data_IF_350254066097
#
_entry.id   IF_350254066097
#
_cell.length_a   1.000
_cell.length_b   1.000
_cell.length_c   1.000
_cell.angle_alpha   90.00
_cell.angle_beta   90.00
_cell.angle_gamma   90.00
#
_symmetry.space_group_name_H-M   'P 1'
#
loop_
_entity.id
_entity.type
_entity.pdbx_description
1 polymer ?
#
# COMPACT_ATOMS: atom_id res chain seq x y z
N UNK A 1 17.33 -8.39 2.85
CA UNK A 1 16.47 -9.40 3.58
C UNK A 1 16.63 -10.53 4.83
N UNK A 2 15.95 -10.49 5.65
CA UNK A 2 16.51 -11.02 6.76
C UNK A 2 15.35 -12.40 7.21
N UNK A 3 15.98 -13.54 7.07
CA UNK A 3 15.27 -14.81 7.12
C UNK A 3 14.73 -14.43 8.88
N UNK A 4 12.80 -14.90 8.79
CA UNK A 4 12.70 -14.54 10.25
C UNK A 4 12.76 -16.37 11.25
N UNK A 5 13.18 -16.26 12.17
CA UNK A 5 13.34 -17.68 13.12
C UNK A 5 12.04 -18.08 13.44
N UNK A 6 10.99 -18.66 12.89
CA UNK A 6 9.98 -19.02 13.22
C UNK A 6 9.63 -20.29 14.74
N UNK A 7 11.01 -20.68 14.68
CA UNK A 7 11.25 -21.42 16.23
C UNK A 7 10.49 -20.59 16.94
N UNK A 8 11.54 -19.34 17.52
CA UNK A 8 11.97 -18.37 18.53
C UNK A 8 10.89 -17.16 18.35
N UNK A 9 10.32 -16.88 17.01
CA UNK A 9 8.90 -15.65 17.06
C UNK A 9 7.74 -15.74 17.96
N UNK A 10 8.03 -14.70 18.20
CA UNK A 10 6.66 -14.38 19.39
C UNK A 10 5.15 -14.28 18.51
N UNK A 11 4.95 -14.54 17.36
CA UNK A 11 4.58 -14.74 16.36
C UNK A 11 4.03 -16.09 16.21
N UNK A 12 4.89 -17.22 16.36
CA UNK A 12 4.63 -18.61 16.12
C UNK A 12 3.40 -19.38 15.78
N UNK A 13 2.52 -19.34 16.93
CA UNK A 13 1.45 -19.70 17.14
C UNK A 13 0.23 -19.10 16.03
N UNK A 14 -0.10 -17.62 16.10
CA UNK A 14 -0.50 -17.07 15.21
C UNK A 14 -0.35 -17.19 13.67
N UNK A 15 0.72 -17.23 13.25
CA UNK A 15 1.21 -17.62 12.29
C UNK A 15 0.71 -19.05 11.65
N UNK A 16 1.17 -20.20 12.34
CA UNK A 16 0.72 -22.07 12.20
C UNK A 16 -0.77 -21.45 12.25
N UNK A 17 -1.71 -20.91 13.18
CA UNK A 17 -2.87 -20.68 12.69
C UNK A 17 -3.72 -19.86 11.30
N UNK A 18 -3.11 -18.75 11.39
CA UNK A 18 -3.61 -18.44 10.17
C UNK A 18 -2.97 -18.80 8.52
N UNK A 19 -1.96 -19.51 8.61
CA UNK A 19 -1.31 -19.69 7.67
C UNK A 19 -1.89 -20.63 6.73
N UNK A 20 -2.93 -21.85 7.93
CA UNK A 20 -3.25 -23.19 7.74
C UNK A 20 -4.96 -22.56 6.80
N UNK A 21 -5.25 -21.45 6.67
CA UNK A 21 -6.64 -20.75 6.29
C UNK A 21 -6.42 -20.87 4.80
N UNK A 22 -7.34 -20.91 3.90
CA UNK A 22 -7.49 -20.53 2.45
C UNK A 22 -7.86 -19.40 1.95
N UNK A 23 -8.10 -18.35 3.14
CA UNK A 23 -8.33 -16.58 2.82
C UNK A 23 -7.60 -16.33 4.20
N UNK A 24 -6.44 -16.24 4.25
CA UNK A 24 -5.98 -15.70 5.71
C UNK A 24 -6.02 -13.93 5.51
N UNK A 25 -6.51 -13.45 4.87
CA UNK A 25 -6.55 -12.02 4.34
C UNK A 25 -7.68 -11.57 5.54
N UNK A 26 -7.75 -10.43 6.19
CA UNK A 26 -8.71 -9.87 6.60
C UNK A 26 -8.59 -8.08 6.23
N UNK A 27 -9.70 -7.49 6.31
CA UNK A 27 -9.15 -6.13 5.64
C UNK A 27 -10.18 -4.99 7.19
N UNK A 28 -9.73 -3.78 7.11
CA UNK A 28 -10.35 -2.92 7.91
C UNK A 28 -10.04 -1.64 6.68
N UNK A 29 -11.46 -0.81 6.76
CA UNK A 29 -11.18 0.53 6.31
C UNK A 29 -11.36 1.71 7.45
N UNK A 30 -10.44 2.33 7.16
CA UNK A 30 -10.08 3.45 8.38
C UNK A 30 -10.49 5.35 7.56
N UNK A 31 -10.75 5.97 8.28
CA UNK A 31 -10.80 7.35 7.57
C UNK A 31 -9.14 8.08 8.15
N UNK A 32 -8.53 8.93 6.92
CA UNK A 32 -7.48 9.52 7.08
C UNK A 32 -7.58 10.90 6.91
N UNK A 33 -7.23 11.99 7.82
CA UNK A 33 -6.98 13.28 7.52
C UNK A 33 -6.27 13.63 6.32
N UNK A 34 -6.65 13.94 5.06
CA UNK A 34 -5.54 14.51 4.13
C UNK A 34 -5.43 15.81 3.67
N UNK A 35 -6.02 16.53 4.46
CA UNK A 35 -6.19 18.49 4.72
C UNK A 35 -5.01 18.69 4.18
N UNK A 36 -3.49 18.17 4.76
CA UNK A 36 -2.31 18.69 4.69
C UNK A 36 -1.88 18.87 3.77
N UNK A 37 -2.26 17.46 3.53
CA UNK A 37 -1.29 16.56 2.10
C UNK A 37 -1.89 17.26 1.16
N UNK A 38 -3.28 17.58 0.96
CA UNK A 38 -4.31 18.48 -0.19
C UNK A 38 -3.60 19.09 -0.34
N UNK A 39 -3.73 20.57 0.66
CA UNK A 39 -2.87 21.22 0.89
C UNK A 39 -1.13 21.71 0.12
N UNK A 40 -0.58 20.68 0.93
CA UNK A 40 0.93 20.91 0.35
C UNK A 40 0.80 20.70 -1.48
N UNK A 41 0.11 19.61 -2.17
CA UNK A 41 0.42 18.71 -3.16
C UNK A 41 0.04 20.51 -4.16
N UNK A 42 -0.94 20.80 -3.48
CA UNK A 42 -1.85 22.12 -4.64
C UNK A 42 -0.58 23.63 -4.73
N UNK A 43 -0.07 23.66 -3.32
CA UNK A 43 0.88 24.43 -3.06
C UNK A 43 2.11 24.63 -3.80
N UNK A 44 2.72 23.17 -4.02
CA UNK A 44 4.08 23.16 -4.86
C UNK A 44 3.67 22.40 -6.21
N UNK A 45 2.47 22.59 -6.77
CA UNK A 45 1.99 21.81 -8.00
C UNK A 45 2.31 20.36 -8.26
N UNK A 46 2.17 19.30 -7.14
CA UNK A 46 2.44 18.30 -6.81
C UNK A 46 1.38 17.06 -7.11
N UNK A 47 1.19 16.28 -7.57
CA UNK A 47 0.09 14.84 -7.99
C UNK A 47 -0.07 15.15 -6.58
N UNK A 48 -1.39 14.94 -6.10
CA UNK A 48 -2.10 14.53 -4.73
C UNK A 48 -1.99 13.40 -4.44
N UNK A 49 -1.95 12.86 -5.54
CA UNK A 49 -2.03 11.00 -5.83
C UNK A 49 0.04 10.47 -5.49
N UNK A 50 0.99 11.82 -5.37
CA UNK A 50 2.28 11.06 -5.66
C UNK A 50 2.15 11.35 -3.91
N UNK A 51 1.93 12.50 -3.42
CA UNK A 51 1.97 12.70 -1.86
C UNK A 51 1.11 11.86 -0.96
N UNK A 52 0.10 11.44 -1.30
CA UNK A 52 -0.53 10.66 -0.59
C UNK A 52 0.36 8.69 -0.92
N UNK A 53 0.65 8.46 -1.82
CA UNK A 53 1.09 7.55 -2.25
C UNK A 53 2.45 7.34 -1.37
N UNK A 54 3.51 8.36 -1.30
CA UNK A 54 4.75 8.76 -0.72
C UNK A 54 4.53 8.21 1.01
N UNK A 55 3.48 8.99 1.53
CA UNK A 55 3.25 9.19 2.92
C UNK A 55 2.86 7.89 3.31
N UNK A 56 2.10 7.08 2.36
CA UNK A 56 1.66 5.46 2.46
C UNK A 56 2.53 4.60 2.33
N UNK A 57 3.88 4.95 1.31
CA UNK A 57 5.03 4.24 1.35
C UNK A 57 6.06 4.40 2.68
N UNK A 58 6.36 5.51 3.10
CA UNK A 58 6.93 6.22 4.20
C UNK A 58 6.40 5.17 5.78
N UNK A 59 5.00 4.80 5.75
CA UNK A 59 4.32 4.13 6.71
C UNK A 59 4.69 3.08 6.30
N UNK A 60 4.55 2.11 5.36
CA UNK A 60 4.84 0.87 5.34
C UNK A 60 6.11 0.51 5.56
N UNK A 61 7.43 0.90 4.82
CA UNK A 61 8.30 0.57 5.16
C UNK A 61 8.88 1.29 6.24
N UNK A 62 8.25 1.97 7.47
CA UNK A 62 8.27 1.98 9.03
C UNK A 62 7.52 1.24 9.92
N UNK A 63 6.81 0.20 9.12
CA UNK A 63 6.29 -0.61 9.67
C UNK A 63 6.63 -1.95 9.41
N UNK A 64 7.43 -2.62 10.57
CA UNK A 64 8.44 -3.55 10.45
C UNK A 64 7.41 -4.99 9.90
N UNK A 65 5.95 -5.29 10.30
CA UNK A 65 5.14 -6.20 10.22
C UNK A 65 4.50 -6.36 8.47
N UNK A 66 4.92 -5.11 7.93
CA UNK A 66 4.47 -4.94 6.87
C UNK A 66 5.56 -5.13 5.53
N UNK A 67 6.28 -5.29 6.03
CA UNK A 67 7.91 -5.99 5.46
C UNK A 67 8.26 -7.29 5.16
N UNK A 68 6.73 -7.93 5.91
CA UNK A 68 7.17 -9.51 6.52
C UNK A 68 6.60 -9.69 4.64
N UNK A 69 7.00 -11.17 4.43
CA UNK A 69 6.55 -11.72 3.35
C UNK A 69 6.93 -13.47 3.36
N UNK A 70 5.82 -14.02 2.95
CA UNK A 70 5.98 -15.53 2.65
C UNK A 70 6.43 -16.36 1.60
N UNK A 71 7.73 -16.90 1.69
CA UNK A 71 8.49 -17.35 0.54
C UNK A 71 8.57 -18.53 0.23
N UNK A 72 7.93 -20.02 -0.14
CA UNK A 72 7.69 -20.97 -0.14
C UNK A 72 6.75 -21.47 1.59
N UNK A 73 7.77 -21.98 2.42
CA UNK A 73 7.26 -22.21 4.01
C UNK A 73 8.26 -20.89 4.77
N UNK A 74 8.68 -19.98 4.57
CA UNK A 74 9.84 -19.40 4.95
C UNK A 74 8.94 -17.83 5.47
N UNK A 75 9.26 -17.43 6.38
CA UNK A 75 9.25 -15.71 6.30
C UNK A 75 10.47 -14.87 6.40
N UNK A 76 10.40 -13.66 5.95
CA UNK A 76 11.71 -13.29 5.53
C UNK A 76 11.14 -11.45 5.78
N UNK A 77 11.50 -10.67 6.19
CA UNK A 77 11.53 -9.25 6.99
C UNK A 77 12.31 -8.33 5.35
N UNK A 78 11.76 -7.84 4.40
CA UNK A 78 12.49 -7.32 2.93
C UNK A 78 13.18 -5.90 3.81
N UNK A 79 14.41 -5.46 3.25
CA UNK A 79 14.69 -4.72 3.22
C UNK A 79 14.20 -3.02 3.23
N UNK A 80 13.44 -2.71 1.84
CA UNK A 80 12.55 -2.41 1.17
C UNK A 80 11.34 -2.41 0.46
N UNK A 81 9.81 -2.30 0.83
CA UNK A 81 9.04 -2.25 -0.16
C UNK A 81 8.85 -1.01 -0.91
N UNK A 82 8.22 -1.43 -2.31
CA UNK A 82 7.80 -0.67 -3.41
C UNK A 82 6.47 -0.49 -3.06
N UNK A 83 6.06 0.23 -4.20
CA UNK A 83 4.63 0.23 -4.68
C UNK A 83 4.46 0.03 -6.17
N UNK A 84 3.10 -0.85 -6.18
CA UNK A 84 2.53 -1.86 -7.12
C UNK A 84 1.13 -0.61 -7.33
N UNK A 85 1.46 0.13 -7.78
CA UNK A 85 -0.33 0.87 -8.18
C UNK A 85 -1.13 0.73 -9.15
N UNK A 86 -2.31 0.48 -9.50
CA UNK A 86 -3.15 0.58 -10.89
C UNK A 86 -3.12 2.45 -11.26
N UNK A 87 -2.54 2.24 -12.54
CA UNK A 87 -2.46 3.39 -13.49
C UNK A 87 -3.09 3.49 -14.36
N UNK A 88 -4.49 4.21 -14.61
CA UNK A 88 -5.15 4.21 -15.44
C UNK A 88 -4.59 5.05 -17.24
N UNK A 89 -5.50 4.39 -18.10
CA UNK A 89 -5.08 4.77 -19.14
C UNK A 89 -5.99 5.75 -19.91
N UNK A 90 -6.15 6.30 -20.63
CA UNK A 90 -6.88 6.90 -21.45
C UNK A 90 -8.29 6.61 -22.25
N UNK A 91 -7.97 4.90 -22.81
CA UNK A 91 -9.13 4.01 -23.05
C UNK A 91 -10.11 3.44 -22.04
N UNK A 92 -9.57 3.81 -20.51
CA UNK A 92 -10.35 3.38 -19.24
C UNK A 92 -9.37 2.36 -18.87
N UNK A 93 -8.41 1.43 -19.64
CA UNK A 93 -8.30 0.41 -19.35
C UNK A 93 -7.20 0.65 -18.19
N UNK A 94 -6.41 -0.02 -17.33
CA UNK A 94 -5.24 0.23 -16.20
C UNK A 94 -3.89 -0.49 -16.86
N UNK A 95 -3.04 -0.24 -16.42
CA UNK A 95 -1.63 -1.09 -16.10
C UNK A 95 -1.51 -1.19 -14.83
N UNK A 96 -0.58 -1.91 -14.11
CA UNK A 96 0.45 -2.26 -13.17
C UNK A 96 1.72 -1.31 -13.10
N UNK A 97 1.73 -0.96 -11.74
CA UNK A 97 3.46 0.15 -12.18
C UNK A 97 4.14 -0.63 -11.27
N UNK A 98 5.55 -0.23 -11.12
CA UNK A 98 6.76 -1.20 -9.97
C UNK A 98 7.16 0.74 -9.67
N UNK A 99 6.53 1.29 -8.85
CA UNK A 99 7.09 2.63 -8.55
C UNK A 99 7.86 1.80 -7.54
N UNK A 100 9.61 2.79 -7.26
CA UNK A 100 10.82 2.52 -6.79
C UNK A 100 10.51 3.05 -5.41
N UNK A 101 10.60 2.89 -4.23
CA UNK A 101 10.55 3.75 -3.19
C UNK A 101 11.87 4.63 -3.13
N UNK A 102 11.83 5.56 -2.38
CA UNK A 102 12.54 6.27 -1.93
C UNK A 102 12.21 7.22 -0.59
N UNK A 103 12.58 7.90 0.23
CA UNK A 103 12.46 8.26 1.23
C UNK A 103 12.64 10.16 0.56
N UNK A 104 13.46 10.39 -0.25
CA UNK A 104 12.87 11.73 -1.03
C UNK A 104 11.92 11.58 -1.94
N UNK A 105 11.35 12.87 -1.34
CA UNK A 105 9.86 12.71 -2.32
C UNK A 105 9.95 13.28 -3.74
N UNK A 106 11.05 13.94 -4.07
CA UNK A 106 11.00 13.92 -5.52
C UNK A 106 11.44 12.88 -6.09
N UNK A 107 12.73 12.26 -5.58
CA UNK A 107 12.91 11.00 -6.60
C UNK A 107 11.72 10.01 -6.28
N UNK A 108 10.97 9.56 -5.64
CA UNK A 108 9.93 8.96 -5.90
C UNK A 108 8.64 9.51 -6.44
N UNK A 109 8.47 10.58 -6.93
CA UNK A 109 7.87 11.59 -7.74
C UNK A 109 8.13 11.38 -9.30
N UNK A 110 9.38 11.26 -9.19
CA UNK A 110 10.18 11.04 -10.34
C UNK A 110 9.39 9.56 -11.16
N UNK A 111 9.79 8.54 -10.06
CA UNK A 111 9.53 7.03 -10.25
C UNK A 111 8.37 7.18 -10.61
N UNK A 112 7.43 7.69 -10.04
CA UNK A 112 5.53 7.59 -10.48
C UNK A 112 5.35 7.79 -11.70
N UNK A 113 5.96 9.29 -12.39
CA UNK A 113 6.00 9.99 -13.41
C UNK A 113 6.76 8.59 -14.90
N UNK A 114 7.80 8.22 -14.14
CA UNK A 114 8.58 7.58 -15.47
C UNK A 114 7.27 6.26 -15.72
N UNK A 115 7.21 5.56 -14.30
CA UNK A 115 6.02 4.57 -14.83
C UNK A 115 4.57 4.63 -15.16
N UNK A 116 3.83 6.43 -14.95
CA UNK A 116 3.07 6.69 -15.50
C UNK A 116 3.19 6.74 -17.17
N UNK A 117 4.47 7.20 -17.26
CA UNK A 117 5.13 7.24 -19.29
C UNK A 117 4.84 6.10 -19.48
N UNK A 118 5.34 5.25 -19.06
CA UNK A 118 5.08 3.81 -19.40
C UNK A 118 4.15 3.16 -19.63
N UNK A 119 3.44 3.33 -18.62
CA UNK A 119 1.53 2.79 -18.88
C UNK A 119 1.08 2.98 -20.08
N UNK A 120 1.10 4.55 -20.25
CA UNK A 120 0.44 5.17 -21.18
C UNK A 120 1.11 4.77 -22.45
N UNK A 121 2.35 4.61 -22.50
CA UNK A 121 3.43 4.45 -24.59
C UNK A 121 2.52 2.68 -24.00
N UNK A 122 2.20 1.75 -23.49
CA UNK A 122 1.92 0.40 -23.43
C UNK A 122 0.61 0.00 -23.56
N UNK A 123 0.64 -1.45 -24.30
CA UNK A 123 -1.22 -1.93 -23.74
C UNK A 123 -0.67 -2.74 -22.86
N UNK A 124 0.62 -3.03 -22.33
CA UNK A 124 0.84 -4.37 -20.91
C UNK A 124 0.57 -4.03 -19.90
N UNK A 125 -0.19 -5.68 -19.38
CA UNK A 125 -0.89 -5.19 -17.95
C UNK A 125 0.24 -5.17 -16.84
N UNK A 126 1.21 -5.88 -16.79
CA UNK A 126 2.46 -5.97 -16.17
C UNK A 126 3.83 -5.36 -16.48
N UNK A 127 4.48 -4.90 -15.46
CA UNK A 127 6.00 -3.75 -15.40
C UNK A 127 6.52 -5.17 -16.24
N UNK A 128 7.98 -4.62 -16.24
CA UNK A 128 8.83 -5.36 -17.17
C UNK A 128 9.74 -6.17 -15.55
N UNK A 129 9.26 -5.60 -14.40
CA UNK A 129 10.22 -6.06 -13.52
C UNK A 129 8.92 -6.14 -11.97
N UNK A 130 8.61 -7.03 -11.83
CA UNK A 130 7.50 -7.63 -10.18
C UNK A 130 8.09 -7.98 -9.14
N UNK A 131 7.93 -7.90 -8.35
CA UNK A 131 8.39 -9.43 -7.07
C UNK A 131 7.30 -9.05 -6.19
N UNK A 132 7.56 -9.83 -4.76
CA UNK A 132 6.86 -10.29 -3.27
C UNK A 132 7.37 -8.73 -2.53
N UNK A 133 8.67 -7.93 -3.15
CA UNK A 133 8.65 -6.51 -2.64
C UNK A 133 8.04 -4.97 -2.79
N UNK A 134 7.00 -5.43 -2.92
CA UNK A 134 5.71 -4.13 -3.28
C UNK A 134 4.67 -4.90 -2.04
N UNK A 135 3.85 -3.36 -2.26
CA UNK A 135 2.30 -3.56 -1.84
C UNK A 135 1.44 -3.17 -3.15
N UNK A 136 0.41 -4.04 -3.01
CA UNK A 136 -0.81 -3.68 -4.33
C UNK A 136 -1.68 -2.44 -4.06
N UNK A 137 -1.77 -1.38 -4.78
CA UNK A 137 -2.77 -0.13 -4.39
C UNK A 137 -3.60 -0.25 -5.91
N UNK A 138 -4.42 0.52 -5.25
CA UNK A 138 -5.71 0.90 -5.90
C UNK A 138 -6.37 2.10 -5.75
N UNK A 139 -6.50 3.05 -6.35
CA UNK A 139 -7.13 4.63 -5.97
C UNK A 139 -8.22 4.38 -7.07
N UNK A 140 -9.74 4.83 -6.29
CA UNK A 140 -10.44 4.92 -6.90
C UNK A 140 -11.15 6.11 -6.46
N UNK A 141 -10.91 7.45 -7.55
CA UNK A 141 -10.98 8.62 -6.88
C UNK A 141 -12.56 9.47 -7.80
N UNK A 142 -13.29 7.96 -8.02
CA UNK A 142 -14.72 8.54 -8.37
C UNK A 142 -15.84 7.85 -7.58
N UNK A 143 -15.05 6.74 -6.41
CA UNK A 143 -15.99 6.40 -5.51
C UNK A 143 -15.81 6.58 -3.91
N UNK A 144 -16.45 7.38 -2.92
CA UNK A 144 -16.14 7.19 -1.40
C UNK A 144 -16.90 6.35 -1.05
N UNK A 145 -15.83 4.82 -0.76
CA UNK A 145 -16.19 4.06 -0.23
C UNK A 145 -16.21 3.63 1.45
N UNK A 146 -16.89 2.73 1.89
CA UNK A 146 -16.53 2.41 3.63
C UNK A 146 -16.17 0.97 3.90
N UNK A 147 -16.04 0.34 2.40
CA UNK A 147 -15.52 -1.08 2.37
C UNK A 147 -14.84 -1.35 1.20
N UNK A 148 -13.95 -1.82 1.27
CA UNK A 148 -13.31 -2.50 -0.11
C UNK A 148 -12.95 -3.93 -0.24
N UNK A 149 -13.21 -5.40 -1.01
CA UNK A 149 -12.62 -6.35 -0.77
C UNK A 149 -11.85 -6.57 -2.04
N UNK A 150 -10.36 -6.54 -1.89
CA UNK A 150 -9.51 -7.11 -3.38
C UNK A 150 -9.72 -8.61 -3.33
N UNK A 151 -9.35 -8.62 -4.93
CA UNK A 151 -9.62 -10.27 -5.14
C UNK A 151 -8.92 -11.62 -4.50
N UNK A 152 -9.11 -12.38 -4.47
CA UNK A 152 -8.38 -13.53 -3.76
C UNK A 152 -7.79 -14.09 -5.11
N UNK A 153 -7.07 -14.82 -5.68
CA UNK A 153 -6.44 -15.26 -6.71
C UNK A 153 -6.65 -17.48 -6.48
N UNK A 154 -6.71 -17.59 -5.11
CA UNK A 154 -6.88 -18.61 -4.48
C UNK A 154 -5.74 -18.88 -3.89
N UNK A 155 -4.43 -18.72 -4.21
CA UNK A 155 -2.95 -18.64 -4.16
C UNK A 155 -2.80 -18.20 -2.88
N UNK A 156 -1.76 -18.55 -1.72
CA UNK A 156 -1.46 -18.03 -0.90
C UNK A 156 -0.82 -16.81 -1.18
N UNK A 157 -0.99 -15.73 -0.87
CA UNK A 157 -0.09 -14.69 -0.71
C UNK A 157 -0.11 -13.78 0.44
N UNK A 158 1.09 -12.90 0.32
CA UNK A 158 1.31 -12.36 1.64
C UNK A 158 1.69 -10.69 1.49
N UNK A 159 1.27 -9.92 0.18
CA UNK A 159 1.48 -8.72 0.22
C UNK A 159 0.08 -8.08 0.23
N UNK A 160 0.54 -6.89 1.18
CA UNK A 160 -0.25 -6.03 1.50
C UNK A 160 -1.63 -5.54 0.29
N UNK A 161 -2.25 -5.27 1.05
CA UNK A 161 -3.41 -4.42 -0.37
C UNK A 161 -3.78 -2.90 0.15
N UNK A 162 -4.08 -1.96 -0.55
CA UNK A 162 -4.68 -0.31 -0.05
C UNK A 162 -5.18 0.10 -0.83
N UNK A 163 -6.60 0.25 -0.14
CA UNK A 163 -7.16 0.78 -1.01
C UNK A 163 -7.33 2.11 -1.20
N UNK A 164 -7.07 3.40 -1.91
CA UNK A 164 -7.65 4.52 -1.44
C UNK A 164 -8.96 5.09 -2.24
N UNK A 165 -10.21 5.69 -1.55
CA UNK A 165 -11.20 6.28 -1.91
C UNK A 165 -10.92 7.69 -2.33
N UNK A 166 -12.19 8.18 -3.10
CA UNK A 166 -12.54 9.08 -2.98
C UNK A 166 -12.29 10.18 -1.82
N UNK A 167 -11.92 11.49 -1.83
CA UNK A 167 -11.99 12.47 -0.70
C UNK A 167 -13.26 13.28 -0.68
N UNK A 168 -13.85 13.41 1.18
CA UNK A 168 -14.76 14.25 0.99
C UNK A 168 -14.73 14.90 2.24
N UNK A 169 -15.60 16.08 2.61
CA UNK A 169 -15.59 16.69 3.45
C UNK A 169 -16.19 16.16 4.44
N UNK A 170 -15.28 16.59 5.78
CA UNK A 170 -16.27 16.20 6.92
C UNK A 170 -15.88 17.52 7.91
N UNK A 171 -16.91 18.12 7.67
CA UNK A 171 -16.83 19.71 8.61
C UNK A 171 -15.23 20.33 8.17
N UNK A 172 -14.70 20.89 8.49
CA UNK A 172 -13.27 21.55 7.99
C UNK A 172 -12.40 20.54 7.55
N UNK A 173 -12.99 19.08 7.73
CA UNK A 173 -11.57 18.51 7.67
C UNK A 173 -11.61 17.56 6.36
N UNK A 174 -10.68 17.66 5.23
CA UNK A 174 -10.99 16.92 4.18
C UNK A 174 -10.46 15.13 4.73
N UNK A 175 -11.35 14.18 4.59
CA UNK A 175 -11.58 12.76 4.76
C UNK A 175 -11.13 12.03 3.01
N UNK A 176 -9.99 11.11 3.72
CA UNK A 176 -9.72 10.33 2.43
C UNK A 176 -10.64 8.78 3.46
N UNK A 177 -11.27 7.53 3.01
CA UNK A 177 -10.87 6.21 2.91
C UNK A 177 -9.96 5.37 2.63
N UNK A 178 -9.62 4.69 3.70
CA UNK A 178 -8.21 4.01 3.21
C UNK A 178 -8.53 2.48 3.58
N UNK A 179 -8.61 1.52 2.68
CA UNK A 179 -9.10 -0.05 2.62
C UNK A 179 -7.17 -0.53 2.42
N UNK A 180 -7.06 -1.06 4.04
CA UNK A 180 -6.19 -1.98 4.17
C UNK A 180 -6.28 -3.77 4.03
N UNK A 181 -6.18 -4.68 3.32
CA UNK A 181 -6.01 -5.61 3.38
C UNK A 181 -4.37 -6.20 3.77
N UNK A 182 -4.46 -7.39 4.60
CA UNK A 182 -3.56 -7.97 5.13
C UNK A 182 -3.76 -9.40 5.46
N UNK A 183 -2.49 -9.95 5.44
CA UNK A 183 -2.54 -11.54 5.65
C UNK A 183 -2.19 -11.95 7.20
N UNK A 184 -3.23 -12.39 7.85
CA UNK A 184 -3.33 -12.43 9.30
C UNK A 184 -1.96 -13.29 9.98
N UNK A 185 -1.61 -14.09 9.00
CA UNK A 185 -0.53 -14.59 9.61
C UNK A 185 0.71 -14.23 9.99
N UNK A 186 1.14 -12.36 9.34
CA UNK A 186 1.95 -11.73 9.54
C UNK A 186 1.74 -10.17 9.95
N UNK A 187 0.64 -9.98 10.10
CA UNK A 187 -0.25 -8.41 10.25
C UNK A 187 -1.24 -9.18 11.32
N UNK A 188 -1.71 -7.93 12.23
CA UNK A 188 -2.59 -8.06 13.02
C UNK A 188 -3.32 -6.62 13.56
N UNK A 189 -4.21 -6.65 14.13
CA UNK A 189 -4.82 -4.96 14.39
C UNK A 189 -3.95 -3.90 14.81
N UNK A 190 -3.09 -4.62 15.75
CA UNK A 190 -2.15 -3.81 16.33
C UNK A 190 -1.13 -3.36 15.24
N UNK A 191 -0.96 -3.78 14.34
CA UNK A 191 0.32 -3.80 13.53
C UNK A 191 -0.67 -2.47 12.27
N UNK A 192 -2.05 -3.12 11.99
CA UNK A 192 -2.34 -2.15 11.39
C UNK A 192 -2.64 -0.65 11.73
N UNK A 193 -2.71 -0.83 13.03
CA UNK A 193 -3.08 0.68 13.76
C UNK A 193 -1.70 1.09 13.97
N UNK A 194 -0.40 0.75 14.38
CA UNK A 194 0.73 1.38 14.43
C UNK A 194 0.76 1.61 12.88
N UNK A 195 0.71 1.46 11.85
CA UNK A 195 0.78 1.62 10.45
C UNK A 195 -0.14 3.05 10.15
N UNK A 196 -1.36 3.32 10.67
CA UNK A 196 -2.16 3.57 10.42
C UNK A 196 -2.02 5.24 11.13
N UNK A 197 -1.35 5.08 12.61
CA UNK A 197 -0.71 6.25 12.82
C UNK A 197 0.07 7.05 12.41
N UNK A 198 1.44 6.41 12.06
CA UNK A 198 2.59 6.57 10.97
C UNK A 198 1.75 7.34 9.61
N UNK A 199 1.03 6.94 9.04
CA UNK A 199 0.52 7.07 7.76
C UNK A 199 0.13 8.80 8.18
N UNK A 200 -0.72 8.88 9.24
CA UNK A 200 -1.69 10.16 9.57
C UNK A 200 -0.29 11.25 10.05
N UNK A 201 0.80 10.52 10.15
CA UNK A 201 1.70 11.13 10.54
C UNK A 201 2.64 11.82 9.53
N UNK A 202 2.44 10.98 8.45
CA UNK A 202 3.34 11.36 7.17
C UNK A 202 2.86 12.20 6.14
N UNK A 203 1.28 12.14 6.44
CA UNK A 203 0.38 13.04 5.81
C UNK A 203 0.19 14.57 5.84
N UNK A 204 0.89 14.63 7.43
CA UNK A 204 0.64 15.96 8.16
C UNK A 204 2.04 16.69 7.95
N UNK A 205 2.85 15.62 7.57
CA UNK A 205 4.19 16.69 7.39
C UNK A 205 4.10 17.82 6.37
N UNK A 206 4.28 19.12 6.91
CA UNK A 206 4.67 20.47 6.12
C UNK A 206 5.38 20.61 5.28
#
# INVERSE_FOLDING_TARGET
MKKIDLTNWNRRQHYHHFIALKDPYFAVTIPLDVSIAYKKAKENNHSFFAVYLHACMMAINHTENFKYRIIGDEVFELDVIHASATISREDHTFGFSYVNFSENFDEFNINIIEEKQRIQESSELYPPVYGLDCIHCSALPWISFSSQKEPFSGIQDSIPKIGFSKTFNEGSKLIMNVSISVNHALVDGYHVGEFSEKFQQFLNIK
#
